data_IF_662608292151
#
_entry.id   IF_662608292151
#
_cell.length_a   1.000
_cell.length_b   1.000
_cell.length_c   1.000
_cell.angle_alpha   90.00
_cell.angle_beta   90.00
_cell.angle_gamma   90.00
#
_symmetry.space_group_name_H-M   'P 1'
#
loop_
_entity.id
_entity.type
_entity.pdbx_description
1 polymer ?
#
# COMPACT_ATOMS: atom_id res chain seq x y z
N UNK A 1 22.39 5.35 -12.32
CA UNK A 1 22.00 4.06 -12.25
C UNK A 1 21.46 3.25 -13.37
N UNK A 2 20.89 4.02 -14.37
CA UNK A 2 20.78 3.63 -15.81
C UNK A 2 21.88 3.79 -16.59
N UNK A 3 22.71 4.42 -16.63
CA UNK A 3 23.93 4.55 -17.23
C UNK A 3 24.99 3.80 -17.13
N UNK A 4 25.11 3.03 -15.87
CA UNK A 4 26.05 1.40 -15.41
C UNK A 4 24.99 0.25 -15.85
N UNK A 5 23.96 0.17 -15.92
CA UNK A 5 22.90 -0.42 -16.08
C UNK A 5 23.52 -0.87 -17.68
N UNK A 6 22.96 0.22 -18.48
CA UNK A 6 23.27 0.29 -20.41
C UNK A 6 24.44 -0.41 -20.54
N UNK A 7 25.89 0.07 -19.55
CA UNK A 7 27.20 -0.60 -19.76
C UNK A 7 26.91 -2.09 -19.87
N UNK A 8 26.54 -2.49 -18.62
CA UNK A 8 26.48 -4.29 -18.06
C UNK A 8 25.29 -4.50 -19.32
N UNK A 9 24.48 -4.08 -19.92
CA UNK A 9 24.11 -4.95 -20.94
C UNK A 9 24.53 -5.05 -21.79
N UNK A 10 24.66 -3.41 -22.56
CA UNK A 10 25.77 -4.11 -23.79
C UNK A 10 27.48 -4.92 -23.63
N UNK A 11 27.84 -5.47 -22.28
CA UNK A 11 28.72 -5.99 -21.78
C UNK A 11 28.01 -7.37 -21.73
N UNK A 12 27.04 -7.98 -21.62
CA UNK A 12 26.28 -9.33 -21.32
C UNK A 12 26.43 -9.69 -20.22
N UNK A 13 27.55 -8.74 -18.92
CA UNK A 13 27.18 -8.86 -17.50
C UNK A 13 26.02 -9.00 -16.57
N UNK A 14 25.69 -10.03 -15.94
CA UNK A 14 24.93 -9.91 -14.80
C UNK A 14 24.64 -9.87 -13.79
N UNK A 15 24.28 -9.07 -12.94
CA UNK A 15 24.43 -8.72 -11.47
C UNK A 15 23.42 -8.97 -10.91
N UNK A 16 23.86 -10.09 -9.56
CA UNK A 16 23.04 -10.71 -8.57
C UNK A 16 22.23 -9.71 -7.58
N UNK A 17 21.04 -9.48 -7.45
CA UNK A 17 21.03 -8.68 -6.26
C UNK A 17 20.20 -9.71 -5.26
N UNK A 18 20.97 -9.67 -4.09
CA UNK A 18 20.55 -10.59 -2.57
C UNK A 18 19.24 -9.75 -2.24
N UNK A 19 18.85 -9.19 -2.44
CA UNK A 19 17.69 -8.38 -2.10
C UNK A 19 16.54 -8.58 -3.09
N UNK A 20 16.68 -9.40 -4.15
CA UNK A 20 15.44 -9.58 -5.27
C UNK A 20 14.08 -9.48 -4.12
N UNK A 21 14.04 -10.83 -3.68
CA UNK A 21 12.77 -11.64 -3.04
C UNK A 21 12.48 -10.57 -1.81
N UNK A 22 13.31 -9.91 -0.89
CA UNK A 22 12.53 -9.24 -0.23
C UNK A 22 12.00 -7.99 -0.99
N UNK A 23 12.61 -6.92 -1.96
CA UNK A 23 12.36 -6.21 -2.30
C UNK A 23 10.89 -6.16 -3.09
N UNK A 24 10.82 -7.61 -3.76
CA UNK A 24 9.22 -7.76 -4.61
C UNK A 24 8.56 -8.03 -3.88
N UNK A 25 8.64 -8.65 -2.01
CA UNK A 25 7.50 -8.70 -1.00
C UNK A 25 7.27 -7.66 -0.39
N UNK A 26 8.26 -7.01 0.11
CA UNK A 26 7.89 -5.67 0.97
C UNK A 26 7.69 -4.61 0.05
N UNK A 27 8.41 -4.56 -0.99
CA UNK A 27 7.65 -3.54 -1.42
C UNK A 27 7.10 -3.89 -3.18
N UNK A 28 6.17 -3.88 -3.39
CA UNK A 28 5.96 -4.25 -4.36
C UNK A 28 5.30 -3.35 -5.51
N UNK A 29 4.51 -2.13 -4.74
CA UNK A 29 4.56 -1.14 -5.60
C UNK A 29 5.62 -0.45 -6.82
N UNK A 30 6.41 -0.38 -5.16
CA UNK A 30 8.28 -0.13 -6.06
C UNK A 30 8.72 -0.77 -7.18
N UNK A 31 8.65 -2.42 -6.86
CA UNK A 31 8.85 -2.93 -8.01
C UNK A 31 8.35 -3.19 -9.06
N UNK A 32 7.31 -3.24 -8.97
CA UNK A 32 5.93 -2.54 -9.93
C UNK A 32 6.42 -1.17 -11.19
N UNK A 33 6.22 -0.12 -10.56
CA UNK A 33 7.42 1.30 -11.17
C UNK A 33 8.56 0.60 -12.21
N UNK A 34 9.24 0.05 -11.10
CA UNK A 34 11.02 -0.77 -12.27
C UNK A 34 10.39 -1.81 -13.03
N UNK A 35 9.53 -2.57 -12.93
CA UNK A 35 8.77 -3.75 -13.94
C UNK A 35 7.96 -2.82 -15.18
N UNK A 36 7.67 -1.26 -14.84
CA UNK A 36 6.84 -0.78 -15.81
C UNK A 36 8.04 0.25 -16.95
N UNK A 37 9.36 0.57 -15.97
CA UNK A 37 10.39 1.65 -16.73
C UNK A 37 10.81 0.24 -17.21
N UNK A 38 11.23 -1.02 -17.13
CA UNK A 38 11.80 -2.42 -17.98
C UNK A 38 10.78 -2.28 -18.79
N UNK A 39 9.88 -2.39 -18.64
CA UNK A 39 8.85 -3.01 -20.56
C UNK A 39 8.69 -1.67 -20.95
N UNK A 40 9.09 -0.87 -20.58
CA UNK A 40 9.23 0.97 -21.47
C UNK A 40 10.32 0.73 -22.47
N UNK A 41 11.57 0.53 -21.18
CA UNK A 41 13.29 -0.16 -22.10
C UNK A 41 13.33 -0.75 -23.46
N UNK A 42 12.35 -2.20 -23.01
CA UNK A 42 12.16 -3.51 -23.65
C UNK A 42 11.35 -2.66 -24.84
N UNK A 43 10.39 -2.16 -25.04
CA UNK A 43 9.50 -1.57 -26.00
C UNK A 43 9.59 -0.20 -26.77
N UNK A 44 10.87 0.69 -26.32
CA UNK A 44 11.21 1.86 -27.47
C UNK A 44 12.83 1.58 -27.44
N UNK A 45 13.45 0.81 -26.97
CA UNK A 45 14.87 0.65 -26.70
C UNK A 45 15.44 -0.79 -27.10
N UNK A 46 14.51 -1.68 -27.15
CA UNK A 46 14.78 -3.08 -27.26
C UNK A 46 15.45 -3.69 -26.47
N UNK A 47 16.07 -3.28 -24.73
CA UNK A 47 16.89 -3.13 -24.06
C UNK A 47 16.17 -4.28 -22.93
N UNK A 48 16.24 -5.33 -22.82
CA UNK A 48 16.12 -6.19 -21.87
C UNK A 48 16.77 -6.48 -20.71
N UNK A 49 16.24 -6.57 -19.42
CA UNK A 49 17.07 -6.18 -18.25
C UNK A 49 16.57 -7.83 -17.57
N UNK A 50 17.56 -7.70 -16.70
CA UNK A 50 17.33 -9.43 -15.31
C UNK A 50 16.39 -8.80 -14.43
N UNK A 51 15.56 -9.79 -13.83
CA UNK A 51 14.78 -9.58 -12.43
C UNK A 51 15.87 -8.73 -11.72
N UNK A 52 16.90 -9.06 -11.42
CA UNK A 52 17.93 -8.40 -10.40
C UNK A 52 18.19 -6.97 -10.61
N UNK A 53 18.30 -6.72 -11.81
CA UNK A 53 18.69 -5.27 -12.40
C UNK A 53 17.03 -4.33 -12.26
N UNK A 54 15.81 -4.92 -12.07
CA UNK A 54 14.45 -4.39 -11.94
C UNK A 54 14.60 -4.22 -10.28
N UNK A 55 15.14 -4.94 -9.57
CA UNK A 55 15.11 -4.81 -8.37
C UNK A 55 16.01 -3.70 -7.93
N UNK A 56 17.20 -3.64 -8.45
CA UNK A 56 17.95 -2.17 -8.25
C UNK A 56 17.16 -0.82 -8.58
N UNK A 57 16.62 -0.99 -10.27
CA UNK A 57 16.03 0.10 -9.99
C UNK A 57 14.80 0.92 -9.09
N UNK A 58 14.10 -0.41 -8.46
CA UNK A 58 13.13 -0.43 -7.86
C UNK A 58 13.81 0.87 -6.45
N UNK A 59 15.20 -0.12 -6.02
CA UNK A 59 15.70 0.63 -4.91
C UNK A 59 15.96 1.80 -5.27
N UNK A 60 16.43 2.39 -6.31
CA UNK A 60 16.91 3.66 -6.73
C UNK A 60 15.03 4.29 -6.74
N UNK A 61 14.26 4.11 -7.35
CA UNK A 61 12.86 4.85 -7.46
C UNK A 61 12.45 5.04 -5.94
N UNK A 62 12.47 3.80 -5.51
CA UNK A 62 12.18 3.84 -3.68
C UNK A 62 12.78 5.32 -3.21
N UNK A 63 14.28 5.19 -3.12
CA UNK A 63 14.95 6.06 -2.13
C UNK A 63 14.91 7.56 -2.91
N UNK A 64 14.61 7.66 -4.20
CA UNK A 64 13.89 8.71 -4.93
C UNK A 64 12.74 9.47 -4.50
N UNK A 65 11.39 8.58 -4.30
CA UNK A 65 9.80 8.40 -4.09
C UNK A 65 9.95 9.20 -2.06
N UNK A 66 11.58 8.10 -1.48
CA UNK A 66 11.32 8.69 -0.27
C UNK A 66 11.81 9.94 -0.16
N UNK A 67 12.65 10.62 -1.17
CA UNK A 67 13.00 12.07 -0.87
C UNK A 67 12.38 12.73 -1.14
N UNK A 68 11.47 13.01 -2.14
CA UNK A 68 10.44 13.41 -2.74
C UNK A 68 8.78 13.40 -1.83
N UNK A 69 8.62 12.30 -1.29
CA UNK A 69 7.34 12.35 -0.39
C UNK A 69 7.28 12.53 0.94
N UNK A 70 8.49 13.80 1.38
CA UNK A 70 8.69 14.23 2.85
C UNK A 70 7.57 14.77 3.38
N UNK A 71 6.76 15.41 2.71
CA UNK A 71 5.49 16.15 3.26
C UNK A 71 3.84 15.83 2.89
N UNK A 72 3.86 15.05 2.41
CA UNK A 72 2.63 14.62 1.53
C UNK A 72 1.72 14.02 2.00
N UNK A 73 2.72 13.09 3.04
CA UNK A 73 2.13 11.33 3.51
C UNK A 73 1.94 11.69 5.27
N UNK A 74 2.84 12.60 5.59
CA UNK A 74 3.02 13.10 6.98
C UNK A 74 1.54 13.53 8.50
N UNK A 75 1.55 12.42 8.89
CA UNK A 75 0.28 13.13 9.89
C UNK A 75 1.05 14.68 10.66
N UNK A 76 -0.20 15.47 10.09
CA UNK A 76 -0.16 16.91 10.97
C UNK A 76 0.08 16.94 12.67
N UNK A 77 0.54 17.26 12.80
CA UNK A 77 0.67 17.43 14.40
C UNK A 77 0.59 18.55 15.19
N UNK A 78 0.00 18.65 15.92
CA UNK A 78 0.03 20.17 16.94
C UNK A 78 1.18 19.23 18.54
N UNK A 79 2.20 20.22 18.78
CA UNK A 79 2.26 19.94 19.75
C UNK A 79 1.88 21.02 21.19
N UNK A 80 1.21 20.22 21.74
CA UNK A 80 0.49 20.80 23.10
C UNK A 80 2.12 20.78 24.82
N UNK A 81 2.49 21.88 25.12
CA UNK A 81 3.68 21.57 25.76
C UNK A 81 3.99 23.16 26.62
N UNK A 82 3.04 23.29 27.66
CA UNK A 82 4.10 24.52 28.45
C UNK A 82 5.20 24.64 28.41
N UNK A 83 5.56 25.96 28.37
CA UNK A 83 7.17 26.40 27.64
C UNK A 83 7.84 26.71 29.57
N UNK A 84 8.45 25.52 29.94
CA UNK A 84 9.19 26.16 31.43
C UNK A 84 10.86 25.56 30.55
N UNK A 85 11.55 26.87 30.51
CA UNK A 85 13.01 26.87 30.41
C UNK A 85 13.47 25.98 28.96
N UNK A 86 12.51 26.59 27.84
CA UNK A 86 12.84 25.64 26.87
C UNK A 86 12.20 24.57 26.27
N UNK A 87 11.53 23.95 26.93
CA UNK A 87 11.02 22.62 26.84
C UNK A 87 10.33 21.92 25.93
N UNK A 88 9.76 22.94 25.01
CA UNK A 88 8.81 23.03 24.08
C UNK A 88 9.43 22.66 22.91
N UNK A 89 10.67 23.53 22.97
CA UNK A 89 11.76 23.46 21.95
C UNK A 89 12.76 22.35 21.92
N UNK A 90 13.24 21.67 23.25
CA UNK A 90 13.84 19.83 23.69
C UNK A 90 12.50 19.06 22.91
N UNK A 91 11.57 19.06 23.10
CA UNK A 91 10.70 18.27 22.27
C UNK A 91 10.39 18.15 21.51
N UNK A 92 9.79 19.42 20.69
CA UNK A 92 10.03 19.71 19.17
C UNK A 92 11.10 18.90 18.85
N UNK A 93 11.94 19.32 18.96
CA UNK A 93 13.65 18.98 18.12
C UNK A 93 13.19 17.11 18.01
N UNK A 94 13.64 17.34 19.42
CA UNK A 94 13.39 15.24 19.59
C UNK A 94 12.50 14.56 18.92
N UNK A 95 11.40 15.41 18.74
CA UNK A 95 10.04 14.19 17.66
C UNK A 95 10.92 15.13 16.52
N UNK A 96 11.23 15.38 15.67
CA UNK A 96 11.63 15.60 14.34
C UNK A 96 13.09 14.73 14.11
N UNK A 97 14.17 14.89 15.40
CA UNK A 97 15.25 13.91 15.03
C UNK A 97 14.48 12.31 14.98
N UNK A 98 13.41 12.04 15.59
CA UNK A 98 13.31 10.81 15.69
C UNK A 98 12.14 10.47 14.86
N UNK A 99 11.28 11.29 14.18
CA UNK A 99 9.90 10.54 13.63
C UNK A 99 9.76 11.76 12.32
N UNK A 100 10.76 12.46 12.12
CA UNK A 100 10.45 14.03 10.87
C UNK A 100 10.18 12.60 9.33
N UNK A 101 10.32 11.52 9.33
CA UNK A 101 9.55 10.91 8.40
C UNK A 101 8.43 10.83 8.23
N UNK A 102 7.61 10.83 9.60
CA UNK A 102 5.94 10.03 9.24
C UNK A 102 4.84 11.72 10.20
N UNK A 103 5.38 12.72 10.76
CA UNK A 103 5.19 13.78 11.38
C UNK A 103 5.32 14.73 10.29
N UNK A 104 4.35 15.76 10.56
CA UNK A 104 5.03 17.34 10.16
C UNK A 104 3.96 18.20 11.34
N UNK A 105 4.52 18.78 12.68
CA UNK A 105 4.43 19.78 13.26
C UNK A 105 4.25 20.63 13.23
N UNK A 106 3.02 21.02 12.44
CA UNK A 106 1.70 22.33 12.44
C UNK A 106 2.32 23.50 13.27
N UNK A 107 2.09 22.70 14.56
CA UNK A 107 1.92 24.18 15.61
C UNK A 107 2.38 23.25 16.46
N UNK A 108 3.14 24.48 17.65
CA UNK A 108 3.39 24.35 18.94
C UNK A 108 2.65 25.39 19.59
N UNK A 109 1.80 25.01 21.08
CA UNK A 109 1.02 25.49 21.62
C UNK A 109 1.51 25.85 23.54
N UNK A 110 1.16 26.25 24.03
CA UNK A 110 1.19 26.15 25.62
C UNK A 110 0.51 26.15 26.25
N UNK A 111 -0.86 26.62 25.44
CA UNK A 111 -2.11 26.09 25.76
C UNK A 111 -3.10 25.83 25.13
N UNK A 112 -4.51 25.09 25.35
CA UNK A 112 -5.05 24.16 24.60
C UNK A 112 -5.66 25.30 23.74
N UNK A 113 -6.26 26.91 24.37
CA UNK A 113 -7.13 27.38 23.61
C UNK A 113 -6.37 28.11 22.53
N UNK A 114 -5.03 28.30 22.44
CA UNK A 114 -4.73 28.56 21.44
C UNK A 114 -4.45 27.40 20.24
N UNK A 115 -4.84 26.78 20.41
CA UNK A 115 -4.92 25.39 19.52
C UNK A 115 -5.90 26.19 17.85
N UNK A 116 -4.98 26.37 17.22
CA UNK A 116 -6.24 26.55 16.56
C UNK A 116 -7.31 25.79 15.29
N UNK A 117 -8.42 26.22 14.31
CA UNK A 117 -9.27 25.57 13.96
C UNK A 117 -8.50 24.92 12.41
N UNK A 118 -7.12 24.45 12.68
CA UNK A 118 -6.44 23.43 11.42
C UNK A 118 -7.23 22.46 11.43
N UNK A 119 -7.13 21.50 10.55
CA UNK A 119 -7.07 20.24 10.53
C UNK A 119 -5.73 19.83 11.11
N UNK A 120 -5.37 18.70 11.95
CA UNK A 120 -4.44 18.33 12.68
C UNK A 120 -4.68 16.58 12.46
N UNK A 121 -4.25 15.50 12.92
CA UNK A 121 -4.27 14.48 12.59
C UNK A 121 -3.91 13.85 14.05
N UNK A 122 -3.03 14.25 14.77
CA UNK A 122 -2.15 13.81 16.13
C UNK A 122 -2.12 15.04 16.99
N UNK A 123 -2.33 14.85 18.25
CA UNK A 123 -2.05 15.84 19.15
C UNK A 123 -1.02 15.21 20.23
N UNK A 124 0.34 15.54 20.29
CA UNK A 124 1.33 15.08 21.05
C UNK A 124 0.94 16.78 22.36
N UNK A 125 1.20 15.87 23.66
CA UNK A 125 0.60 16.38 24.95
C UNK A 125 1.79 16.26 26.19
N UNK A 126 2.25 16.88 27.24
CA UNK A 126 2.77 16.61 28.22
C UNK A 126 1.88 16.97 29.23
N UNK A 127 0.54 17.56 28.90
CA UNK A 127 -0.35 17.49 30.00
C UNK A 127 -1.37 16.41 29.82
N UNK A 128 -1.95 15.91 30.46
CA UNK A 128 -3.15 15.30 30.81
C UNK A 128 -4.33 16.08 29.84
N UNK A 129 -5.07 15.25 28.85
CA UNK A 129 -6.26 16.40 28.18
C UNK A 129 -7.14 15.15 27.65
N UNK A 130 -8.25 15.83 27.18
CA UNK A 130 -9.09 15.32 26.57
C UNK A 130 -9.22 15.95 25.34
N UNK A 131 -9.33 14.92 24.13
CA UNK A 131 -9.65 15.98 22.82
C UNK A 131 -10.29 14.71 21.47
N UNK A 132 -10.70 15.41 20.36
CA UNK A 132 -11.28 14.74 19.71
C UNK A 132 -10.76 13.71 18.47
N UNK A 133 -9.19 14.03 18.70
CA UNK A 133 -8.34 13.87 17.93
C UNK A 133 -7.17 12.83 18.68
N UNK A 134 -7.08 11.68 18.30
CA UNK A 134 -6.17 10.80 18.60
C UNK A 134 -4.73 11.53 19.53
N UNK A 135 -4.39 11.47 20.70
CA UNK A 135 -3.52 12.05 22.12
C UNK A 135 -2.18 10.74 21.82
N UNK A 136 -0.79 11.32 21.86
CA UNK A 136 0.02 10.98 22.42
C UNK A 136 0.69 11.60 23.53
N UNK A 137 0.74 11.08 24.75
CA UNK A 137 1.09 11.75 25.98
C UNK A 137 2.64 12.08 26.27
N UNK A 138 3.46 12.32 25.87
CA UNK A 138 5.12 12.25 26.09
C UNK A 138 5.27 12.69 27.87
N UNK A 139 6.53 12.15 28.00
CA UNK A 139 6.84 12.53 29.37
C UNK A 139 7.52 14.39 29.02
N UNK A 140 7.82 15.12 30.28
CA UNK A 140 8.24 16.56 29.89
C UNK A 140 9.64 15.96 29.77
N UNK A 141 10.25 15.17 30.32
CA UNK A 141 11.68 15.05 30.05
C UNK A 141 11.88 13.92 28.97
N UNK A 142 12.83 14.62 27.57
CA UNK A 142 13.39 13.94 26.34
C UNK A 142 13.89 12.53 26.62
N UNK A 143 14.59 12.09 28.04
CA UNK A 143 15.65 11.29 28.30
C UNK A 143 14.50 10.15 28.71
N UNK A 144 13.23 10.32 29.03
CA UNK A 144 11.90 9.39 29.42
C UNK A 144 10.96 8.89 28.83
N UNK A 145 11.19 9.55 27.39
CA UNK A 145 10.40 9.45 26.12
C UNK A 145 10.50 7.78 25.55
N UNK A 146 9.32 7.17 25.97
CA UNK A 146 9.84 5.50 24.97
C UNK A 146 9.71 5.64 23.34
N UNK A 147 10.44 5.86 22.77
CA UNK A 147 10.83 5.97 21.02
C UNK A 147 9.96 4.85 20.49
N UNK A 148 9.82 3.48 21.18
CA UNK A 148 9.49 2.43 20.88
C UNK A 148 7.27 2.39 20.78
N UNK A 149 7.46 2.86 22.13
CA UNK A 149 6.20 3.31 22.40
C UNK A 149 5.71 4.03 21.38
N UNK A 150 5.89 5.68 20.97
CA UNK A 150 5.75 6.72 20.12
C UNK A 150 5.55 5.86 18.73
N UNK A 151 6.48 5.32 18.54
CA UNK A 151 6.54 5.16 17.29
C UNK A 151 5.40 3.96 17.01
N UNK A 152 5.28 2.96 17.68
CA UNK A 152 4.10 2.02 17.05
C UNK A 152 2.71 2.97 17.40
N UNK A 153 2.53 3.93 18.38
CA UNK A 153 1.22 4.55 18.25
C UNK A 153 1.08 5.19 16.90
N UNK A 154 2.15 6.02 16.53
CA UNK A 154 2.20 6.86 15.55
C UNK A 154 1.65 5.71 14.08
N UNK A 155 2.34 4.55 14.19
CA UNK A 155 2.09 3.96 13.41
C UNK A 155 0.38 3.26 13.57
N UNK A 156 0.33 2.85 14.29
CA UNK A 156 -1.43 2.21 14.59
C UNK A 156 -2.07 3.47 14.32
N UNK A 157 -1.84 4.82 14.07
CA UNK A 157 -2.55 6.20 14.06
C UNK A 157 -2.77 6.30 12.00
N UNK A 158 -1.45 6.04 11.48
CA UNK A 158 -1.31 5.91 9.92
C UNK A 158 -2.17 4.38 9.14
N UNK A 159 -2.13 3.28 9.64
CA UNK A 159 -2.57 2.29 10.18
C UNK A 159 -4.40 2.32 9.51
N UNK A 160 -4.28 3.01 10.78
CA UNK A 160 -5.62 3.22 11.15
C UNK A 160 -6.47 4.28 9.70
N UNK A 161 -5.80 5.22 9.52
CA UNK A 161 -6.22 6.33 8.57
C UNK A 161 -6.18 5.46 7.42
N UNK A 162 -5.16 4.93 6.96
CA UNK A 162 -5.31 3.75 5.48
C UNK A 162 -6.92 2.80 5.79
N UNK A 163 -7.18 2.31 6.87
CA UNK A 163 -7.99 2.00 6.51
C UNK A 163 -9.14 2.39 6.33
N UNK A 164 -9.67 3.75 6.98
CA UNK A 164 -10.70 4.27 6.96
C UNK A 164 -11.02 5.39 5.74
N UNK A 165 -9.68 5.34 4.73
CA UNK A 165 -9.79 5.44 3.17
C UNK A 165 -10.39 4.08 2.91
N UNK A 166 -10.04 3.07 3.27
CA UNK A 166 -10.43 1.82 2.15
C UNK A 166 -12.03 1.46 3.05
N UNK A 167 -12.51 1.81 4.26
CA UNK A 167 -14.19 2.30 4.58
C UNK A 167 -15.08 3.17 3.93
N UNK A 168 -14.38 4.09 3.71
CA UNK A 168 -15.06 5.31 2.67
C UNK A 168 -15.58 4.62 1.21
N UNK A 169 -14.07 4.56 0.80
CA UNK A 169 -14.38 3.89 -0.55
C UNK A 169 -14.34 2.69 -0.71
N UNK A 170 -15.43 2.07 -0.42
CA UNK A 170 -15.35 0.84 -0.23
C UNK A 170 -16.38 0.37 -1.25
N UNK A 171 -17.45 0.80 -1.84
CA UNK A 171 -18.82 0.92 -2.42
C UNK A 171 -18.28 1.52 -3.89
N UNK A 172 -17.16 2.41 -3.63
CA UNK A 172 -16.25 3.15 -4.86
C UNK A 172 -15.88 2.17 -5.47
N UNK A 173 -14.86 0.79 -5.50
CA UNK A 173 -14.05 -0.07 -5.84
C UNK A 173 -15.09 -1.29 -5.44
N UNK A 174 -15.43 -1.79 -5.05
CA UNK A 174 -16.37 -3.57 -4.60
C UNK A 174 -17.94 -3.28 -5.35
N UNK A 175 -17.95 -4.22 -5.54
CA UNK A 175 -19.59 -4.41 -5.96
C UNK A 175 -20.16 -5.54 -6.05
N UNK A 176 -20.96 -6.44 -5.99
CA UNK A 176 -21.70 -7.58 -5.74
C UNK A 176 -21.76 -8.29 -6.74
N UNK A 177 -21.56 -7.84 -8.12
CA UNK A 177 -21.60 -7.92 -9.93
C UNK A 177 -19.82 -8.61 -9.97
N UNK A 178 -19.13 -7.76 -9.10
CA UNK A 178 -17.57 -7.96 -9.46
C UNK A 178 -17.15 -9.25 -8.26
N UNK A 179 -17.77 -9.88 -7.99
CA UNK A 179 -17.57 -10.93 -6.87
C UNK A 179 -17.70 -12.23 -7.38
N UNK A 180 -16.74 -13.13 -7.06
CA UNK A 180 -16.84 -14.60 -7.76
C UNK A 180 -16.24 -15.61 -6.51
N UNK A 181 -17.01 -16.36 -6.09
CA UNK A 181 -16.94 -17.67 -4.89
C UNK A 181 -16.45 -18.78 -6.14
N UNK A 182 -15.16 -19.17 -5.96
CA UNK A 182 -14.33 -20.22 -6.68
C UNK A 182 -14.93 -21.35 -5.75
N UNK A 183 -15.18 -22.72 -6.52
CA UNK A 183 -15.53 -23.85 -5.57
C UNK A 183 -14.82 -24.59 -5.99
N UNK A 184 -13.85 -25.00 -7.52
CA UNK A 184 -13.43 -25.54 -7.47
C UNK A 184 -11.95 -25.87 -7.21
N UNK A 185 -11.58 -26.76 -6.67
CA UNK A 185 -10.45 -27.28 -6.08
C UNK A 185 -8.96 -27.42 -7.12
N UNK A 186 -9.55 -27.49 -8.46
CA UNK A 186 -8.25 -27.68 -9.51
C UNK A 186 -8.46 -26.22 -10.26
N UNK A 187 -8.79 -25.25 -9.38
CA UNK A 187 -8.50 -23.63 -10.05
C UNK A 187 -7.52 -23.34 -10.46
N UNK A 188 -7.23 -22.47 -11.40
CA UNK A 188 -5.44 -21.79 -11.60
C UNK A 188 -5.51 -20.49 -11.49
N UNK A 189 -4.84 -20.10 -11.33
CA UNK A 189 -4.55 -18.04 -11.63
C UNK A 189 -5.32 -17.72 -13.17
N UNK A 190 -5.03 -18.18 -14.28
CA UNK A 190 -5.46 -18.11 -15.88
C UNK A 190 -7.20 -18.41 -15.72
N UNK A 191 -7.42 -19.01 -15.23
CA UNK A 191 -8.96 -19.27 -14.95
C UNK A 191 -9.77 -18.29 -13.95
N UNK A 192 -8.99 -17.67 -12.94
CA UNK A 192 -9.64 -17.10 -12.72
C UNK A 192 -9.29 -15.83 -12.84
N UNK A 193 -8.65 -15.47 -13.33
CA UNK A 193 -7.83 -13.62 -13.63
C UNK A 193 -9.29 -13.41 -15.38
N UNK A 194 -9.21 -14.52 -15.84
CA UNK A 194 -10.03 -14.49 -16.74
C UNK A 194 -11.38 -14.54 -16.57
N UNK A 195 -12.03 -15.40 -15.43
CA UNK A 195 -13.79 -14.42 -15.10
C UNK A 195 -13.33 -13.75 -14.43
N UNK A 196 -12.75 -12.86 -13.79
CA UNK A 196 -12.80 -11.83 -13.50
C UNK A 196 -12.66 -10.63 -14.18
N UNK A 197 -11.61 -11.10 -15.15
CA UNK A 197 -11.33 -10.22 -16.58
C UNK A 197 -13.17 -9.88 -16.94
N UNK A 198 -13.84 -10.89 -17.19
CA UNK A 198 -15.14 -11.09 -18.02
C UNK A 198 -16.11 -10.07 -17.04
N UNK A 199 -16.07 -10.09 -15.32
CA UNK A 199 -16.54 -9.33 -15.16
C UNK A 199 -16.54 -7.97 -14.96
N UNK A 200 -15.71 -7.51 -14.65
CA UNK A 200 -14.74 -6.15 -15.32
C UNK A 200 -15.28 -5.60 -16.70
N UNK A 201 -15.27 -6.38 -17.59
CA UNK A 201 -15.63 -5.99 -19.18
C UNK A 201 -16.91 -5.94 -19.54
N UNK A 202 -17.62 -7.22 -18.89
CA UNK A 202 -19.50 -6.92 -18.82
C UNK A 202 -20.09 -5.49 -18.40
N UNK A 203 -19.33 -5.11 -16.67
CA UNK A 203 -19.40 -3.73 -16.80
C UNK A 203 -18.95 -2.61 -17.05
N UNK A 204 -18.17 -2.80 -18.47
CA UNK A 204 -17.88 -1.64 -18.81
C UNK A 204 -16.48 -0.16 -18.09
N UNK A 205 -16.00 -1.64 -17.47
CA UNK A 205 -14.93 -1.00 -16.76
C UNK A 205 -13.27 -1.08 -17.14
N UNK A 206 -13.14 -2.28 -17.82
CA UNK A 206 -12.38 -2.20 -18.91
C UNK A 206 -12.07 -2.68 -20.33
N UNK A 207 -11.24 -2.95 -21.22
CA UNK A 207 -11.42 -3.42 -22.81
C UNK A 207 -10.87 -5.09 -22.88
N UNK A 208 -10.90 -5.15 -23.62
CA UNK A 208 -10.47 -6.87 -24.19
C UNK A 208 -9.34 -6.96 -24.10
N UNK A 209 -8.59 -5.81 -23.82
CA UNK A 209 -6.81 -6.10 -24.25
C UNK A 209 -6.34 -6.45 -22.30
N UNK A 210 -7.03 -5.81 -21.81
CA UNK A 210 -6.73 -5.97 -20.29
C UNK A 210 -6.37 -6.88 -19.60
N UNK A 211 -7.11 -8.75 -20.43
CA UNK A 211 -6.94 -9.77 -19.69
C UNK A 211 -5.42 -10.17 -20.02
N UNK A 212 -4.69 -9.40 -21.64
CA UNK A 212 -3.74 -10.00 -22.36
C UNK A 212 -2.54 -8.95 -20.98
N UNK A 213 -2.77 -7.71 -20.77
CA UNK A 213 -1.85 -6.97 -19.90
C UNK A 213 -1.68 -7.44 -18.77
N UNK A 214 -2.56 -7.51 -18.26
CA UNK A 214 -2.53 -8.74 -16.59
C UNK A 214 -2.03 -9.74 -16.61
N UNK A 215 -2.13 -10.88 -17.23
CA UNK A 215 -1.49 -12.19 -17.46
C UNK A 215 -0.01 -11.58 -17.86
N UNK A 216 0.55 -10.73 -18.98
CA UNK A 216 2.11 -10.28 -18.89
C UNK A 216 2.56 -9.51 -17.41
N UNK A 217 1.95 -8.69 -16.96
CA UNK A 217 2.61 -7.89 -15.92
C UNK A 217 2.64 -9.77 -14.99
N UNK A 218 1.97 -10.46 -14.53
CA UNK A 218 1.73 -11.25 -13.60
C UNK A 218 3.13 -12.86 -14.19
N UNK A 219 3.07 -12.88 -15.76
CA UNK A 219 4.13 -13.70 -16.03
C UNK A 219 5.89 -13.09 -15.66
N UNK A 220 5.76 -11.38 -15.60
CA UNK A 220 6.95 -10.81 -15.47
C UNK A 220 7.54 -11.17 -14.33
N UNK A 221 6.47 -10.98 -13.24
CA UNK A 221 6.32 -11.21 -11.49
C UNK A 221 5.45 -11.64 -10.72
N UNK A 222 5.37 -12.67 -10.24
CA UNK A 222 4.00 -13.17 -9.52
C UNK A 222 3.24 -11.87 -8.54
N UNK A 223 2.54 -11.78 -9.07
CA UNK A 223 1.06 -11.08 -8.02
C UNK A 223 1.04 -11.99 -6.50
N UNK A 224 0.96 -12.76 -6.65
CA UNK A 224 0.99 -13.24 -4.72
C UNK A 224 1.70 -13.32 -4.06
N UNK A 225 0.97 -13.36 -2.91
CA UNK A 225 1.59 -12.54 -1.23
C UNK A 225 1.23 -13.22 -0.73
N UNK A 226 1.74 -14.26 -0.06
CA UNK A 226 1.49 -15.45 0.69
C UNK A 226 -0.38 -16.12 0.36
N UNK A 227 -1.35 -15.95 0.90
CA UNK A 227 -2.31 -16.44 0.75
C UNK A 227 -3.10 -15.37 0.05
N UNK A 228 -2.75 -14.02 -0.97
CA UNK A 228 -3.52 -13.52 -1.51
C UNK A 228 -2.71 -12.68 -2.85
N UNK A 229 -3.57 -12.89 -3.82
CA UNK A 229 -3.05 -12.51 -5.20
C UNK A 229 -3.52 -11.19 -5.50
N UNK A 230 -3.02 -10.38 -6.70
CA UNK A 230 -2.93 -8.62 -6.20
C UNK A 230 -2.74 -9.19 -8.23
N UNK A 231 -3.31 -9.29 -8.74
CA UNK A 231 -3.39 -8.94 -10.49
C UNK A 231 -3.81 -7.67 -10.66
N UNK A 232 -3.09 -7.47 -11.87
CA UNK A 232 -3.29 -5.67 -12.23
C UNK A 232 -2.31 -5.83 -13.85
N UNK A 233 -2.64 -4.80 -14.16
CA UNK A 233 -2.21 -4.07 -15.16
C UNK A 233 -1.19 -3.33 -15.05
N UNK A 234 -0.28 -3.43 -15.90
CA UNK A 234 0.82 -2.47 -15.82
C UNK A 234 0.58 -0.45 -16.29
N UNK A 235 -0.69 -0.89 -17.27
CA UNK A 235 -1.17 0.07 -17.68
C UNK A 235 -2.58 0.82 -17.10
N UNK A 236 -2.67 2.09 -16.65
CA UNK A 236 -3.53 2.98 -15.86
C UNK A 236 -4.51 3.35 -16.81
N UNK A 237 -4.89 2.35 -17.52
CA UNK A 237 -5.79 2.62 -18.94
C UNK A 237 -7.64 2.16 -18.75
N UNK A 238 -7.84 1.72 -17.42
CA UNK A 238 -9.02 1.38 -16.65
C UNK A 238 -9.84 2.69 -17.17
N UNK A 239 -11.21 1.91 -17.93
CA UNK A 239 -12.02 3.35 -17.57
C UNK A 239 -12.66 3.73 -16.13
N UNK A 240 -12.42 3.04 -15.32
CA UNK A 240 -12.52 3.10 -13.74
C UNK A 240 -12.03 2.36 -13.04
N UNK A 241 -11.31 2.85 -11.67
CA UNK A 241 -11.15 2.03 -10.56
C UNK A 241 -11.89 1.15 -10.21
N UNK A 242 -11.77 -0.06 -10.71
CA UNK A 242 -12.23 -1.18 -9.81
C UNK A 242 -11.71 -2.50 -9.56
N UNK A 243 -12.48 -3.31 -8.18
CA UNK A 243 -11.90 -4.29 -8.08
C UNK A 243 -12.46 -5.42 -8.05
N UNK A 244 -12.56 -6.55 -8.71
CA UNK A 244 -13.14 -7.62 -8.79
C UNK A 244 -12.31 -8.65 -8.34
N UNK A 245 -12.92 -9.70 -7.30
CA UNK A 245 -12.78 -10.28 -6.27
C UNK A 245 -12.98 -12.11 -6.49
N UNK A 246 -11.95 -12.79 -5.81
CA UNK A 246 -12.55 -14.17 -6.32
C UNK A 246 -12.15 -14.67 -4.75
N UNK A 247 -12.94 -14.90 -4.14
CA UNK A 247 -12.63 -15.98 -2.85
C UNK A 247 -12.70 -17.52 -2.95
N UNK A 248 -11.88 -18.35 -2.56
CA UNK A 248 -11.37 -19.44 -2.34
C UNK A 248 -11.33 -19.90 -1.05
N UNK A 249 -11.86 -21.20 -0.59
CA UNK A 249 -12.08 -21.66 0.88
C UNK A 249 -10.83 -23.09 0.59
N UNK A 250 -10.91 -23.64 -0.48
CA UNK A 250 -9.57 -24.89 -0.97
C UNK A 250 -8.46 -24.22 -1.56
N UNK A 251 -8.21 -22.68 -2.27
CA UNK A 251 -7.40 -22.44 -2.96
C UNK A 251 -7.25 -22.22 -4.23
N UNK A 252 -6.64 -21.55 -4.73
CA UNK A 252 -6.73 -21.02 -6.22
C UNK A 252 -5.11 -21.21 -6.45
N UNK A 253 -4.50 -22.24 -7.91
CA UNK A 253 -2.89 -22.37 -7.83
C UNK A 253 -2.81 -21.22 -8.38
N UNK A 254 -1.64 -20.75 -8.10
CA UNK A 254 -0.81 -19.52 -8.22
C UNK A 254 0.70 -19.53 -7.88
N UNK A 255 1.51 -19.75 -9.37
CA UNK A 255 2.97 -20.57 -9.35
C UNK A 255 2.79 -21.43 -8.45
N UNK A 256 4.08 -21.01 -7.14
CA UNK A 256 4.17 -21.71 -6.11
C UNK A 256 3.88 -21.84 -5.10
N UNK A 257 2.66 -20.71 -5.00
CA UNK A 257 1.65 -20.49 -4.26
C UNK A 257 0.33 -21.05 -4.14
N UNK A 258 -0.38 -20.94 -3.08
CA UNK A 258 -1.73 -21.21 -3.07
C UNK A 258 -2.45 -20.14 -2.40
N UNK A 259 -3.03 -19.45 -3.15
CA UNK A 259 -4.43 -18.41 -2.92
C UNK A 259 -5.46 -18.32 -2.90
N UNK A 260 -6.32 -17.77 -1.31
CA UNK A 260 -7.67 -18.01 -1.14
C UNK A 260 -7.96 -16.56 -1.39
N UNK A 261 -7.43 -15.44 -2.09
CA UNK A 261 -8.01 -14.40 -2.13
C UNK A 261 -7.54 -13.94 -3.63
N UNK A 262 -8.30 -12.94 -4.78
CA UNK A 262 -7.97 -12.34 -5.78
C UNK A 262 -8.30 -11.35 -6.01
N UNK A 263 -7.60 -10.39 -5.68
CA UNK A 263 -8.19 -9.05 -5.83
C UNK A 263 -7.53 -8.20 -7.39
N UNK A 264 -8.75 -8.71 -8.50
CA UNK A 264 -7.91 -8.44 -9.76
C UNK A 264 -8.29 -6.19 -9.60
N UNK A 265 -7.27 -5.39 -10.04
CA UNK A 265 -7.07 -4.58 -10.03
C UNK A 265 -7.42 -3.75 -11.54
N UNK A 266 -8.69 -3.37 -11.74
CA UNK A 266 -8.55 -2.28 -12.76
C UNK A 266 -8.45 -0.96 -12.38
N UNK A 267 -6.95 0.13 -12.60
CA UNK A 267 -6.68 1.38 -12.09
C UNK A 267 -7.07 2.31 -13.57
N UNK A 268 -7.65 3.71 -13.09
CA UNK A 268 -7.81 4.54 -13.76
C UNK A 268 -6.83 5.49 -14.08
N UNK A 269 -5.87 6.29 -14.64
CA UNK A 269 -4.73 7.10 -14.47
C UNK A 269 -5.58 8.51 -13.71
N UNK A 270 -6.00 8.97 -13.95
CA UNK A 270 -6.80 10.03 -12.79
C UNK A 270 -7.35 9.59 -11.86
N UNK A 271 -7.04 8.24 -11.22
CA UNK A 271 -7.49 7.80 -9.74
C UNK A 271 -5.85 7.26 -9.34
N UNK A 272 -5.41 6.95 -10.03
CA UNK A 272 -4.02 6.56 -9.25
C UNK A 272 -3.47 6.92 -8.15
N UNK A 273 -3.77 7.83 -7.45
CA UNK A 273 -3.60 8.74 -6.21
C UNK A 273 -3.94 7.89 -5.23
N UNK A 274 -5.67 7.34 -5.39
CA UNK A 274 -5.89 6.70 -4.46
C UNK A 274 -5.37 5.20 -4.53
N UNK A 275 -4.85 4.78 -5.42
CA UNK A 275 -4.59 3.22 -5.92
C UNK A 275 -3.02 2.91 -4.78
N UNK A 276 -2.01 3.80 -4.51
CA UNK A 276 -1.06 3.60 -3.51
C UNK A 276 -1.73 3.17 -2.13
N UNK A 277 -2.11 4.02 -1.81
CA UNK A 277 -3.01 3.91 -0.55
C UNK A 277 -3.75 2.56 -0.07
N UNK A 278 -4.99 2.56 -1.02
CA UNK A 278 -5.70 1.67 -0.96
C UNK A 278 -5.09 -0.15 -1.68
N UNK A 279 -3.99 0.12 -2.27
CA UNK A 279 -3.19 -1.11 -2.56
C UNK A 279 -2.71 -1.37 -0.81
N UNK A 280 -1.87 -0.84 -0.37
CA UNK A 280 -1.12 -1.01 1.03
C UNK A 280 -2.37 -1.46 2.07
N UNK A 281 -2.95 -0.85 1.93
CA UNK A 281 -3.87 -1.24 2.88
C UNK A 281 -4.61 -2.36 2.34
N UNK A 282 -4.81 -2.62 1.32
CA UNK A 282 -5.36 -4.22 1.10
C UNK A 282 -4.65 -5.43 1.27
N UNK A 283 -3.53 -5.20 1.27
CA UNK A 283 -2.19 -5.92 1.75
C UNK A 283 -2.31 -6.25 2.73
N UNK A 284 -1.84 -5.06 3.74
CA UNK A 284 -1.76 -5.60 5.20
C UNK A 284 -2.69 -5.60 5.78
N UNK A 285 -4.05 -5.42 5.52
CA UNK A 285 -5.60 -5.65 5.80
C UNK A 285 -5.56 -7.45 5.52
N UNK A 286 -5.21 -7.89 4.24
CA UNK A 286 -5.63 -9.18 4.08
C UNK A 286 -4.61 -10.34 4.43
N UNK A 287 -3.43 -9.54 4.67
CA UNK A 287 -2.70 -10.45 5.22
C UNK A 287 -2.01 -10.94 6.54
N UNK A 288 -3.39 -10.28 7.73
CA UNK A 288 -3.49 -10.85 8.37
C UNK A 288 -4.47 -12.05 8.86
N UNK A 289 -3.58 -13.10 9.35
CA UNK A 289 -4.43 -14.14 9.53
C UNK A 289 -5.72 -14.86 10.42
N UNK A 290 -6.19 -13.94 11.26
CA UNK A 290 -7.39 -13.59 12.12
C UNK A 290 -8.42 -13.01 10.46
N UNK A 291 -7.57 -12.37 9.70
CA UNK A 291 -9.03 -11.71 9.09
C UNK A 291 -9.01 -12.74 7.66
N UNK A 292 -7.87 -12.92 7.17
CA UNK A 292 -7.28 -13.88 6.32
C UNK A 292 -8.26 -15.24 6.20
N UNK A 293 -9.05 -15.50 7.81
CA UNK A 293 -9.38 -16.96 8.66
C UNK A 293 -11.01 -16.64 8.08
N UNK A 294 -11.19 -16.02 8.01
CA UNK A 294 -12.82 -15.04 7.86
C UNK A 294 -13.20 -14.95 6.47
N UNK A 295 -11.89 -14.29 5.47
CA UNK A 295 -12.17 -13.68 4.13
C UNK A 295 -12.34 -15.35 3.11
N UNK A 296 -11.50 -16.11 3.45
CA UNK A 296 -11.85 -17.14 2.97
C UNK A 296 -13.01 -18.16 3.09
N UNK A 297 -13.84 -18.05 4.02
CA UNK A 297 -15.37 -18.29 4.61
C UNK A 297 -16.11 -17.72 3.67
N UNK A 298 -15.82 -16.58 2.97
CA UNK A 298 -17.01 -15.16 2.48
C UNK A 298 -17.78 -16.22 1.38
N UNK A 299 -18.66 -16.61 1.19
CA UNK A 299 -19.25 -17.56 0.12
C UNK A 299 -20.07 -16.42 -0.40
N UNK A 300 -20.51 -15.17 0.25
CA UNK A 300 -20.96 -14.18 -0.67
C UNK A 300 -20.36 -12.57 -0.81
N UNK A 301 -20.89 -11.49 -1.92
CA UNK A 301 -20.21 -10.50 -1.21
C UNK A 301 -20.36 -10.32 -0.21
N UNK A 302 -21.88 -10.42 0.38
CA UNK A 302 -22.39 -9.40 1.94
C UNK A 302 -21.18 -9.79 2.75
N UNK A 303 -20.81 -11.31 2.88
CA UNK A 303 -20.05 -11.99 3.70
C UNK A 303 -18.32 -10.99 3.70
N UNK A 304 -17.80 -10.88 2.54
CA UNK A 304 -17.14 -10.03 2.35
C UNK A 304 -16.56 -8.97 2.95
N UNK A 305 -17.98 -8.02 2.29
CA UNK A 305 -18.17 -6.48 2.45
C UNK A 305 -18.35 -6.72 4.17
N UNK A 306 -18.80 -7.28 4.79
CA UNK A 306 -19.18 -7.03 6.14
C UNK A 306 -17.81 -7.45 7.17
N UNK A 307 -17.07 -9.09 6.33
CA UNK A 307 -15.74 -8.54 7.04
C UNK A 307 -14.77 -7.61 7.20
N UNK A 308 -14.84 -6.94 5.81
CA UNK A 308 -13.73 -5.26 5.64
C UNK A 308 -14.14 -4.56 6.94
N UNK A 309 -15.84 -4.13 6.31
CA UNK A 309 -16.31 -2.69 7.04
C UNK A 309 -16.27 -2.90 8.48
N UNK A 310 -16.40 -3.96 8.75
CA UNK A 310 -16.11 -4.42 10.36
C UNK A 310 -14.53 -4.39 10.98
N UNK A 311 -14.06 -4.60 10.09
CA UNK A 311 -12.51 -4.72 10.55
C UNK A 311 -11.55 -3.18 10.46
N UNK A 312 -12.50 -2.12 9.72
CA UNK A 312 -11.73 -1.09 8.86
C UNK A 312 -12.45 0.51 9.67
N UNK A 313 -13.46 0.14 10.95
CA UNK A 313 -14.47 1.03 11.58
C UNK A 313 -13.10 1.52 12.65
#
# INVERSE_FOLDING_TARGET
>A
HLKNLLARVNQNTTLHNPLLDTIQSACPILFDCALYAADFLYQHCHIQISKDEVAYLAMHIGADVERQDQDVHKLKCVLLCPDYQQNQSFIYNYLLIHFDSQISIVQCVSFLHEINDQAYDLLFTTIPIQDSHPIIQLSPFTNSIDIRDVFNRIEEIIEKRKLAVLHQEFDHFFSPQLFYHEENEESDKFKVIHILHQKLLNQGHVNADFYHDVIRRDEAATTAFGKIAIPHSMKMNANHTRIAVAVSRTGIKWDQHLVHIVLLIAINEKESYLFKELYEALINFCTQDNIMTLLKEAAAFEDFRDIILRFTQ
#
